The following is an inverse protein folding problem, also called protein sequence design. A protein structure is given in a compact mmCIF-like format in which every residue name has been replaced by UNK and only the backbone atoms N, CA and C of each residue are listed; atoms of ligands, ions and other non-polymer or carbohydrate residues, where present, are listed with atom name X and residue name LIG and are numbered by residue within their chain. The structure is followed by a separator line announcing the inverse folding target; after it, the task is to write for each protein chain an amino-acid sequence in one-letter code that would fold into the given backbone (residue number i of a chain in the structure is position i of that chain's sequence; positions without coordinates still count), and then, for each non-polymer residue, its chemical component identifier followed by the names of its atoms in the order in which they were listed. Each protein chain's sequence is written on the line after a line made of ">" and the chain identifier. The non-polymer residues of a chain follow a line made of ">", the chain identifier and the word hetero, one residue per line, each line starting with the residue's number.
data_IF_787654584792
#
_entry.id   IF_787654584792
#
_cell.length_a   1.000
_cell.length_b   1.000
_cell.length_c   1.000
_cell.angle_alpha   90.00
_cell.angle_beta   90.00
_cell.angle_gamma   90.00
#
_symmetry.space_group_name_H-M   'P 1'
#
loop_
_entity.id
_entity.type
_entity.pdbx_description
1 polymer ?
#
# COMPACT_ATOMS: atom_id res chain seq x y z
N UNK A 1 -45.04 -39.79 -15.40
CA UNK A 1 -44.75 -40.50 -16.73
C UNK A 1 -45.57 -40.05 -17.63
N UNK A 2 -45.46 -39.37 -18.81
CA UNK A 2 -44.13 -38.97 -19.61
C UNK A 2 -44.24 -37.53 -19.79
N UNK A 3 -43.05 -36.87 -19.92
CA UNK A 3 -41.81 -36.49 -20.67
C UNK A 3 -42.62 -36.19 -22.31
N UNK A 4 -42.22 -35.04 -22.93
CA UNK A 4 -40.38 -34.47 -23.29
C UNK A 4 -40.98 -33.48 -24.14
N UNK A 5 -40.02 -32.03 -24.41
CA UNK A 5 -39.79 -31.21 -25.59
C UNK A 5 -39.98 -30.64 -26.05
N UNK A 6 -40.18 -29.57 -25.76
CA UNK A 6 -38.67 -28.38 -26.26
C UNK A 6 -39.08 -27.82 -27.58
N UNK A 7 -38.76 -26.09 -27.46
CA UNK A 7 -38.23 -25.22 -28.40
C UNK A 7 -39.00 -24.71 -29.45
N UNK A 8 -38.99 -23.43 -30.18
CA UNK A 8 -39.58 -22.36 -30.64
C UNK A 8 -39.83 -20.82 -30.04
N UNK A 9 -38.82 -20.51 -29.97
CA UNK A 9 -38.06 -19.68 -30.44
C UNK A 9 -38.98 -18.17 -31.28
N UNK A 10 -39.04 -17.16 -31.00
CA UNK A 10 -38.32 -15.80 -31.19
C UNK A 10 -38.78 -15.05 -30.21
N UNK A 11 -38.31 -14.66 -29.12
CA UNK A 11 -38.88 -13.14 -28.72
C UNK A 11 -37.43 -12.36 -28.61
N UNK A 12 -37.04 -11.34 -29.49
CA UNK A 12 -35.85 -10.11 -29.51
C UNK A 12 -36.80 -9.39 -28.73
N UNK A 13 -36.01 -8.51 -27.87
CA UNK A 13 -36.03 -7.40 -27.64
C UNK A 13 -34.36 -7.39 -27.43
N UNK A 14 -33.71 -6.34 -27.72
CA UNK A 14 -32.75 -5.73 -26.98
C UNK A 14 -32.57 -4.80 -25.49
N UNK A 15 -31.74 -5.63 -24.65
CA UNK A 15 -31.22 -4.64 -23.34
C UNK A 15 -29.71 -4.64 -23.65
N UNK A 16 -28.84 -3.73 -24.81
CA UNK A 16 -28.69 -3.16 -24.18
C UNK A 16 -27.73 -2.88 -23.03
N UNK A 17 -26.26 -3.01 -23.08
CA UNK A 17 -24.68 -2.15 -22.03
C UNK A 17 -25.21 -2.14 -20.87
N UNK A 18 -25.04 -3.38 -20.39
CA UNK A 18 -24.37 -3.72 -18.75
C UNK A 18 -22.84 -3.17 -18.79
N UNK A 19 -22.79 -2.30 -18.46
CA UNK A 19 -21.38 -1.27 -18.38
C UNK A 19 -20.10 -2.19 -17.93
N UNK A 20 -19.64 -2.63 -18.31
CA UNK A 20 -18.45 -2.63 -17.79
C UNK A 20 -18.05 -1.90 -16.62
N UNK A 21 -17.97 -2.12 -15.88
CA UNK A 21 -17.16 -2.18 -14.79
C UNK A 21 -16.02 -2.36 -14.79
N UNK A 22 -15.44 -0.75 -14.89
CA UNK A 22 -14.17 -0.77 -15.04
C UNK A 22 -13.52 -0.72 -13.48
N UNK A 23 -13.63 -2.17 -13.18
CA UNK A 23 -13.19 -1.69 -11.58
C UNK A 23 -11.77 -1.52 -12.29
N UNK A 24 -10.93 -0.15 -11.17
CA UNK A 24 -10.14 0.71 -11.39
C UNK A 24 -9.45 -0.49 -10.24
N UNK A 25 -8.09 -0.89 -11.01
CA UNK A 25 -7.27 -1.80 -10.05
C UNK A 25 -6.79 -0.73 -9.59
N UNK A 26 -6.21 -1.64 -7.72
CA UNK A 26 -6.32 -0.70 -6.58
C UNK A 26 -4.68 -0.05 -7.50
N UNK A 27 -4.32 1.53 -7.45
CA UNK A 27 -3.18 1.94 -8.19
C UNK A 27 -2.32 1.02 -7.62
N UNK A 28 -1.24 0.42 -7.97
CA UNK A 28 0.35 -0.46 -7.94
C UNK A 28 0.41 0.32 -6.71
N UNK A 29 0.69 0.26 -5.29
CA UNK A 29 1.83 -0.19 -4.38
C UNK A 29 2.65 1.38 -3.89
N UNK A 30 1.54 2.14 -3.04
CA UNK A 30 2.37 3.34 -2.61
C UNK A 30 2.56 3.16 -0.79
N UNK A 31 4.27 2.44 -1.02
CA UNK A 31 4.94 2.35 0.12
C UNK A 31 4.69 3.21 1.26
N UNK A 32 3.75 2.50 2.45
CA UNK A 32 3.22 2.97 3.56
C UNK A 32 3.89 2.50 5.03
N UNK A 33 3.97 3.37 5.87
CA UNK A 33 4.30 3.57 7.32
C UNK A 33 3.49 3.00 8.03
N UNK A 34 3.47 1.51 8.56
CA UNK A 34 2.71 0.57 9.50
C UNK A 34 3.25 1.20 10.50
N UNK A 35 1.92 1.31 11.64
CA UNK A 35 2.66 1.35 13.13
C UNK A 35 1.67 -0.16 13.35
N UNK A 36 2.33 -0.83 14.55
CA UNK A 36 1.92 -1.68 15.64
C UNK A 36 0.77 -1.42 16.67
N UNK A 37 -0.26 -0.91 16.60
CA UNK A 37 -1.01 -0.33 17.60
C UNK A 37 -0.49 -1.01 19.01
N UNK A 38 -1.04 -2.67 19.38
CA UNK A 38 -0.91 -3.26 20.44
C UNK A 38 0.89 -2.42 21.13
N UNK A 39 1.86 -2.55 20.65
CA UNK A 39 2.96 -2.31 21.18
C UNK A 39 3.10 -0.86 20.98
N UNK A 40 2.54 0.12 20.35
CA UNK A 40 2.23 1.15 20.50
C UNK A 40 1.86 2.39 21.56
N UNK A 41 0.96 1.37 21.76
CA UNK A 41 -0.08 1.53 23.32
C UNK A 41 0.63 1.45 24.44
N UNK A 42 1.53 0.46 24.41
CA UNK A 42 2.72 0.15 25.70
C UNK A 42 3.89 0.78 25.63
N UNK A 43 3.99 1.93 25.04
CA UNK A 43 5.22 2.90 25.05
C UNK A 43 4.89 4.02 26.41
N UNK A 44 5.99 4.65 26.32
CA UNK A 44 5.39 6.02 27.38
C UNK A 44 5.24 7.04 26.20
N UNK A 45 4.47 7.93 26.45
CA UNK A 45 3.82 8.86 25.56
C UNK A 45 4.74 9.83 25.20
N UNK A 46 5.84 10.18 25.51
CA UNK A 46 7.25 10.60 24.86
C UNK A 46 7.68 9.85 23.04
N UNK A 47 7.56 8.48 23.58
CA UNK A 47 7.83 7.57 22.40
C UNK A 47 6.76 7.62 21.43
N UNK A 48 5.95 7.21 22.23
CA UNK A 48 4.76 7.49 21.13
C UNK A 48 4.86 8.65 20.13
N UNK A 49 4.70 9.69 20.90
CA UNK A 49 4.61 11.02 20.18
C UNK A 49 5.76 11.21 19.39
N UNK A 50 7.16 10.25 19.53
CA UNK A 50 7.87 10.09 18.37
C UNK A 50 7.74 9.92 17.38
N UNK A 51 7.34 8.31 17.61
CA UNK A 51 6.40 7.13 16.49
C UNK A 51 5.67 7.88 15.83
N UNK A 52 4.91 8.81 16.08
CA UNK A 52 3.86 9.35 15.19
C UNK A 52 4.68 10.10 14.19
N UNK A 53 5.42 11.24 14.92
CA UNK A 53 6.81 12.55 14.27
C UNK A 53 7.06 11.38 12.88
N UNK A 54 8.02 10.47 13.08
CA UNK A 54 8.43 9.43 12.47
C UNK A 54 7.86 8.84 11.07
N UNK A 55 6.75 8.73 11.43
CA UNK A 55 5.40 8.11 10.30
C UNK A 55 5.54 9.03 9.63
N UNK A 56 4.71 10.34 9.59
CA UNK A 56 4.16 11.43 9.23
C UNK A 56 5.56 11.79 8.21
N UNK A 57 6.56 11.92 8.70
CA UNK A 57 8.07 12.21 8.41
C UNK A 57 8.20 11.81 7.32
N UNK A 58 8.58 10.13 7.65
CA UNK A 58 8.54 9.19 6.35
C UNK A 58 7.75 9.28 5.37
N UNK A 59 6.47 9.24 5.35
CA UNK A 59 5.08 9.35 4.75
C UNK A 59 5.38 10.42 3.57
N UNK A 60 5.68 12.03 4.16
CA UNK A 60 6.11 12.96 3.02
C UNK A 60 7.31 12.68 2.43
N UNK A 61 8.48 12.29 3.07
CA UNK A 61 9.59 12.02 2.58
C UNK A 61 9.28 10.86 1.07
N UNK A 62 8.46 9.84 1.01
CA UNK A 62 8.22 8.75 0.35
C UNK A 62 7.36 9.06 -0.76
N UNK A 63 6.77 10.12 -0.24
CA UNK A 63 5.43 10.75 -1.38
C UNK A 63 6.17 11.82 -2.39
N UNK A 64 6.80 12.80 -1.88
CA UNK A 64 8.07 13.93 -2.05
C UNK A 64 8.46 13.36 -3.88
N UNK A 65 7.53 14.43 -4.61
CA UNK A 65 8.67 14.33 -6.01
C UNK A 65 10.09 14.49 -6.00
N UNK A 66 10.73 13.85 -6.68
CA UNK A 66 12.34 14.70 -6.61
C UNK A 66 12.53 14.44 -7.95
N UNK A 67 11.75 14.60 -8.86
CA UNK A 67 12.42 14.99 -10.21
C UNK A 67 12.53 16.51 -10.32
N UNK A 68 12.02 17.50 -9.60
CA UNK A 68 12.73 18.87 -9.99
C UNK A 68 14.00 19.29 -8.81
N UNK A 69 14.63 18.27 -8.18
CA UNK A 69 15.40 18.65 -7.36
C UNK A 69 17.21 18.75 -7.25
N UNK A 70 17.32 19.75 -6.68
CA UNK A 70 18.95 19.86 -7.21
C UNK A 70 19.61 18.68 -6.71
N UNK A 71 21.00 18.36 -6.85
CA UNK A 71 21.83 17.12 -6.04
C UNK A 71 21.79 16.97 -4.61
N UNK A 72 21.81 18.37 -4.40
CA UNK A 72 21.92 18.77 -2.55
C UNK A 72 21.01 18.57 -1.83
N UNK A 73 19.80 19.24 -2.34
CA UNK A 73 18.70 18.95 -1.92
C UNK A 73 18.16 17.36 -1.89
N UNK A 74 18.92 16.94 -3.60
CA UNK A 74 18.41 14.88 -3.17
C UNK A 74 19.36 14.27 -1.66
N UNK A 75 20.58 14.87 -1.50
CA UNK A 75 21.21 14.48 -0.75
C UNK A 75 20.68 14.64 0.81
N UNK A 76 19.98 15.67 0.80
CA UNK A 76 19.59 15.99 2.40
C UNK A 76 18.44 15.46 2.65
N UNK A 77 17.65 14.87 1.86
CA UNK A 77 16.43 13.81 1.76
C UNK A 77 16.81 12.46 2.25
N UNK A 78 17.83 12.13 1.70
CA UNK A 78 18.40 10.81 1.70
C UNK A 78 19.18 10.80 2.65
N UNK A 79 19.69 11.75 3.84
CA UNK A 79 20.16 12.03 4.89
C UNK A 79 19.27 11.76 5.87
N UNK A 80 18.33 12.57 5.71
CA UNK A 80 16.89 12.73 6.63
C UNK A 80 16.11 11.40 6.67
N UNK A 81 16.04 10.69 5.53
CA UNK A 81 15.50 9.13 5.24
C UNK A 81 16.24 8.07 5.82
N UNK A 82 17.61 8.44 5.98
CA UNK A 82 18.62 7.29 6.51
C UNK A 82 18.33 7.57 8.39
N UNK A 83 18.63 8.99 8.82
CA UNK A 83 18.08 9.12 10.18
C UNK A 83 16.92 8.68 10.44
N UNK A 84 15.73 9.23 10.22
CA UNK A 84 14.32 8.55 10.77
C UNK A 84 14.55 6.80 10.55
N UNK A 85 15.22 6.25 9.49
CA UNK A 85 14.90 4.89 9.09
C UNK A 85 15.90 4.19 10.47
N UNK A 86 17.00 4.68 10.63
CA UNK A 86 17.90 4.37 12.15
C UNK A 86 16.96 4.86 13.22
N UNK A 87 16.57 5.73 13.73
CA UNK A 87 15.47 6.07 14.97
C UNK A 87 14.51 5.15 14.99
N UNK A 88 13.87 4.58 13.89
CA UNK A 88 12.58 3.54 14.05
C UNK A 88 13.29 2.11 14.08
N UNK A 89 14.63 1.81 13.68
CA UNK A 89 15.36 0.80 14.25
C UNK A 89 15.36 0.55 15.38
N UNK A 90 16.07 1.45 15.88
CA UNK A 90 16.20 1.56 17.09
C UNK A 90 14.90 1.23 18.09
N UNK A 91 13.95 2.04 18.08
CA UNK A 91 12.41 2.02 18.70
C UNK A 91 11.92 0.38 18.30
N UNK A 92 12.41 -0.02 17.24
CA UNK A 92 11.97 -1.31 17.19
C UNK A 92 12.77 -2.55 17.86
N UNK A 93 13.78 -2.08 18.47
CA UNK A 93 14.67 -3.19 19.17
C UNK A 93 14.01 -4.06 20.18
N UNK A 94 13.33 -3.65 20.61
CA UNK A 94 12.56 -3.99 22.17
C UNK A 94 11.36 -4.80 21.60
N UNK A 95 10.82 -5.28 20.05
CA UNK A 95 9.95 -5.53 19.24
C UNK A 95 9.43 -4.08 18.42
N UNK A 96 8.81 -5.01 16.98
CA UNK A 96 8.43 -3.72 16.45
C UNK A 96 7.45 -3.16 16.00
N UNK A 97 7.28 -2.18 16.48
CA UNK A 97 6.42 -0.73 16.03
C UNK A 97 6.22 -0.19 15.19
N UNK A 98 7.39 0.32 14.18
CA UNK A 98 6.98 0.95 13.19
C UNK A 98 7.42 -0.07 12.19
N UNK A 99 6.72 0.06 10.79
CA UNK A 99 7.21 -0.83 9.67
C UNK A 99 7.25 0.28 8.37
N UNK A 100 7.73 -0.32 7.35
CA UNK A 100 7.69 0.49 6.20
C UNK A 100 7.14 -0.35 5.25
N UNK A 101 6.00 -0.92 4.94
CA UNK A 101 5.43 -1.85 4.47
C UNK A 101 5.92 -1.90 3.02
N UNK A 102 6.63 -3.29 2.60
CA UNK A 102 6.89 -3.79 0.80
C UNK A 102 5.83 -4.40 0.60
N UNK A 103 4.41 -4.73 1.43
CA UNK A 103 3.07 -5.45 0.81
C UNK A 103 3.03 -4.95 -0.46
N UNK A 104 3.00 -4.16 -1.48
CA UNK A 104 3.10 -4.14 -2.74
C UNK A 104 4.30 -4.55 -3.66
N UNK A 105 5.32 -4.57 -3.13
CA UNK A 105 6.85 -5.23 -3.98
C UNK A 105 6.06 -6.75 -3.81
N UNK A 106 5.72 -7.17 -2.91
CA UNK A 106 5.38 -9.22 -2.55
C UNK A 106 4.41 -9.48 -3.19
N UNK A 107 3.34 -8.55 -3.21
CA UNK A 107 2.15 -8.78 -4.20
C UNK A 107 2.57 -8.95 -5.88
N UNK A 108 3.25 -8.13 -6.34
CA UNK A 108 4.01 -7.72 -7.89
C UNK A 108 4.55 -9.22 -7.79
N UNK A 109 5.69 -9.49 -6.77
CA UNK A 109 6.24 -10.91 -7.34
C UNK A 109 5.70 -12.10 -7.42
N UNK A 110 4.23 -12.16 -6.64
CA UNK A 110 3.08 -13.36 -6.34
C UNK A 110 2.52 -13.18 -7.61
N UNK A 111 2.18 -12.16 -8.20
CA UNK A 111 1.42 -11.99 -9.47
C UNK A 111 2.07 -12.29 -10.98
N UNK A 112 3.46 -11.82 -10.86
CA UNK A 112 4.68 -11.98 -11.92
C UNK A 112 4.23 -13.88 -12.20
N UNK A 113 4.65 -14.68 -10.52
CA UNK A 113 4.97 -15.96 -11.32
C UNK A 113 3.47 -16.61 -11.33
N UNK A 114 2.49 -16.34 -11.15
CA UNK A 114 0.76 -16.49 -11.73
C UNK A 114 0.52 -16.02 -13.26
N UNK A 115 0.86 -15.38 -13.28
CA UNK A 115 0.29 -15.05 -15.16
C UNK A 115 2.07 -15.27 -16.22
N UNK A 116 2.74 -15.51 -15.48
CA UNK A 116 4.12 -16.43 -16.41
C UNK A 116 3.79 -17.93 -16.61
#
# INVERSE_FOLDING_TARGET
>A
MSSARHIGIIFALALAFTSTDGAAAPRASEREVRINQERFAQLPLAEQARVLEIKERLEVLMTTDRSSLDPSQREALRSEWKGLRGEMKELNRGGTVVYISTAGLLLIIILLVILL
#
